data_IF_847171540080
#
_entry.id   IF_847171540080
#
_cell.length_a   1.000
_cell.length_b   1.000
_cell.length_c   1.000
_cell.angle_alpha   90.00
_cell.angle_beta   90.00
_cell.angle_gamma   90.00
#
_symmetry.space_group_name_H-M   'P 1'
#
loop_
_entity.id
_entity.type
_entity.pdbx_description
1 polymer ?
#
# COMPACT_ATOMS: atom_id res chain seq x y z
N UNK A 1 0.01 15.45 -4.80
CA UNK A 1 -1.27 14.47 -5.00
C UNK A 1 -0.13 13.80 -6.15
N UNK A 2 -1.62 12.29 -5.68
CA UNK A 2 -1.07 11.27 -6.67
C UNK A 2 -2.47 10.64 -7.36
N UNK A 3 -2.11 10.19 -8.32
CA UNK A 3 -3.20 9.46 -8.96
C UNK A 3 -3.58 8.39 -8.29
N UNK A 4 -4.28 7.62 -8.07
CA UNK A 4 -5.07 6.70 -7.45
C UNK A 4 -5.92 5.42 -8.14
N UNK A 5 -5.51 4.50 -9.45
CA UNK A 5 -6.20 3.71 -10.04
C UNK A 5 -7.58 3.29 -8.84
N UNK A 6 -8.54 3.24 -9.82
CA UNK A 6 -10.11 3.09 -8.97
C UNK A 6 -9.85 1.59 -8.11
N UNK A 7 -9.46 0.48 -8.90
CA UNK A 7 -9.40 -0.62 -8.28
C UNK A 7 -8.40 -0.56 -6.85
N UNK A 8 -7.57 0.50 -6.57
CA UNK A 8 -7.09 0.56 -5.32
C UNK A 8 -7.43 1.37 -4.21
N UNK A 9 -8.92 2.12 -4.97
CA UNK A 9 -9.14 3.15 -4.20
C UNK A 9 -9.69 2.75 -2.47
N UNK A 10 -9.90 1.21 -2.31
CA UNK A 10 -10.65 0.60 -0.89
C UNK A 10 -9.30 1.15 0.29
N UNK A 11 -7.65 1.07 -0.41
CA UNK A 11 -6.63 0.88 0.36
C UNK A 11 -6.44 2.15 0.63
N UNK A 12 -6.50 3.30 0.06
CA UNK A 12 -6.25 4.47 -0.04
C UNK A 12 -7.48 5.22 0.47
N UNK A 13 -7.43 5.89 1.92
CA UNK A 13 -8.04 6.73 2.86
C UNK A 13 -7.55 7.90 4.06
N UNK A 14 -8.13 8.51 3.90
CA UNK A 14 -7.80 9.84 4.66
C UNK A 14 -7.00 9.53 6.30
N UNK A 15 -5.41 9.46 6.70
CA UNK A 15 -5.43 9.06 7.94
C UNK A 15 -4.18 7.80 7.51
N UNK A 16 -4.78 6.93 6.63
CA UNK A 16 -3.31 5.66 6.41
C UNK A 16 -1.88 6.41 6.06
N UNK A 17 -1.03 5.40 6.48
CA UNK A 17 0.28 6.18 6.71
C UNK A 17 0.93 6.19 5.20
N UNK A 18 1.74 6.78 5.21
CA UNK A 18 2.25 7.13 3.25
C UNK A 18 3.97 7.31 3.68
N UNK A 19 4.81 7.14 3.07
CA UNK A 19 6.34 7.17 2.96
C UNK A 19 6.64 8.33 1.56
N UNK A 20 6.59 9.07 1.46
CA UNK A 20 7.26 10.30 0.43
C UNK A 20 9.18 10.31 0.27
N UNK A 21 9.23 10.31 -0.86
CA UNK A 21 10.31 9.88 -1.21
C UNK A 21 10.38 11.05 -2.89
N UNK A 22 11.41 11.66 -3.13
CA UNK A 22 11.65 12.76 -3.83
C UNK A 22 13.15 12.39 -4.76
N UNK A 23 12.80 12.15 -5.72
CA UNK A 23 14.10 11.87 -6.86
C UNK A 23 15.17 12.93 -6.24
N UNK A 24 14.58 14.08 -6.30
CA UNK A 24 15.37 15.71 -6.14
C UNK A 24 16.07 15.33 -4.73
N UNK A 25 15.65 14.41 -3.75
CA UNK A 25 16.57 14.60 -2.59
C UNK A 25 16.55 13.10 -2.13
N UNK A 26 17.82 12.76 -2.76
CA UNK A 26 18.04 11.22 -2.71
C UNK A 26 18.45 10.93 -0.86
N UNK A 27 18.12 9.58 -0.56
CA UNK A 27 18.09 9.50 0.99
C UNK A 27 16.98 9.88 1.79
N UNK A 28 16.59 10.73 1.58
CA UNK A 28 15.39 11.42 2.61
C UNK A 28 14.39 10.93 2.13
N UNK A 29 13.39 9.97 3.41
CA UNK A 29 11.85 10.08 3.73
C UNK A 29 11.46 10.71 4.35
N UNK A 30 9.67 10.85 3.93
CA UNK A 30 8.62 12.02 4.69
C UNK A 30 7.79 10.94 4.94
N UNK A 31 7.87 10.74 6.66
CA UNK A 31 6.87 9.98 7.10
C UNK A 31 5.32 10.82 7.15
N UNK A 32 4.73 10.25 6.61
CA UNK A 32 3.38 11.28 6.75
C UNK A 32 2.27 10.60 6.76
N UNK A 33 0.86 11.55 6.23
CA UNK A 33 -0.44 10.44 6.09
C UNK A 33 -1.37 11.33 4.98
N UNK A 34 -2.34 9.89 4.46
CA UNK A 34 -2.73 10.94 3.45
C UNK A 34 -3.88 11.67 3.86
N UNK A 35 -3.99 12.91 3.66
CA UNK A 35 -4.87 14.46 4.12
C UNK A 35 -6.23 14.02 3.40
N UNK A 36 -6.44 13.79 2.30
CA UNK A 36 -7.05 14.08 1.30
C UNK A 36 -7.42 12.89 0.35
N UNK A 37 -8.58 12.48 -0.43
CA UNK A 37 -9.11 12.07 -1.10
C UNK A 37 -10.03 12.72 -1.82
N UNK A 38 -10.40 12.89 -3.41
CA UNK A 38 -11.07 13.36 -4.17
C UNK A 38 -13.04 12.67 -3.89
N UNK A 39 -12.70 11.03 -3.59
CA UNK A 39 -14.00 10.79 -3.93
C UNK A 39 -14.54 10.22 -5.38
N UNK A 40 -14.20 11.31 -6.37
CA UNK A 40 -14.73 11.57 -7.57
C UNK A 40 -13.40 11.07 -8.54
N UNK A 41 -14.06 10.21 -9.33
CA UNK A 41 -13.08 9.47 -10.61
C UNK A 41 -12.83 10.87 -11.32
N UNK A 42 -11.42 10.76 -11.97
CA UNK A 42 -11.52 11.75 -13.35
C UNK A 42 -12.04 11.09 -14.50
N UNK A 43 -13.41 11.80 -15.32
CA UNK A 43 -13.71 10.76 -16.11
C UNK A 43 -12.52 10.14 -17.38
N UNK A 44 -11.42 11.05 -17.76
CA UNK A 44 -10.27 10.44 -18.56
C UNK A 44 -9.54 9.84 -18.27
N UNK A 45 -8.97 9.60 -17.13
CA UNK A 45 -8.20 8.72 -16.54
C UNK A 45 -9.01 7.23 -15.56
N UNK A 46 -9.73 7.54 -15.23
CA UNK A 46 -10.83 6.42 -14.16
C UNK A 46 -9.76 6.84 -12.80
N UNK A 47 -8.98 7.83 -12.82
CA UNK A 47 -8.31 7.76 -11.42
C UNK A 47 -8.69 8.74 -10.37
N UNK A 48 -8.65 8.60 -9.44
CA UNK A 48 -8.61 9.12 -8.15
C UNK A 48 -7.99 10.52 -7.54
N UNK A 49 -7.70 11.23 -7.49
CA UNK A 49 -6.69 11.88 -6.94
C UNK A 49 -6.34 12.03 -4.96
N UNK A 50 -4.96 11.58 -4.75
CA UNK A 50 -4.88 11.65 -3.06
C UNK A 50 -4.04 12.57 -2.99
N UNK A 51 -4.16 13.39 -1.71
CA UNK A 51 -3.26 14.50 -1.57
C UNK A 51 -2.49 14.34 -0.07
N UNK A 52 -1.66 14.38 0.13
CA UNK A 52 -0.62 14.70 1.31
C UNK A 52 -0.37 15.76 0.95
N UNK A 53 -0.39 16.02 2.75
CA UNK A 53 0.40 17.47 3.02
C UNK A 53 1.68 17.06 3.95
N UNK A 54 3.07 17.68 3.36
CA UNK A 54 4.37 17.81 3.79
C UNK A 54 4.48 18.82 4.55
N UNK A 55 5.46 18.97 5.84
CA UNK A 55 5.74 20.11 6.57
C UNK A 55 6.98 20.78 5.90
N UNK A 56 7.38 22.31 5.01
CA UNK A 56 7.99 21.97 4.31
C UNK A 56 8.79 23.43 5.04
N UNK A 57 8.77 23.47 5.83
CA UNK A 57 9.60 25.11 7.24
C UNK A 57 11.11 25.21 6.51
N UNK A 58 12.00 24.69 6.02
CA UNK A 58 13.10 25.23 5.44
C UNK A 58 12.79 24.95 3.89
N UNK A 59 11.86 25.21 3.04
CA UNK A 59 11.72 25.49 1.97
C UNK A 59 12.55 24.10 0.85
N UNK A 60 12.53 23.37 1.09
CA UNK A 60 13.54 22.28 0.78
C UNK A 60 12.39 21.73 -0.48
N UNK A 61 10.81 21.51 -0.07
CA UNK A 61 10.38 20.76 -1.10
C UNK A 61 9.73 22.15 -1.89
N UNK A 62 10.39 22.24 -3.74
CA UNK A 62 10.00 23.12 -4.24
C UNK A 62 9.01 22.08 -5.39
N UNK A 63 7.77 23.19 -5.54
CA UNK A 63 7.11 22.74 -6.65
C UNK A 63 7.73 22.10 -7.91
N UNK A 64 7.01 21.14 -8.47
CA UNK A 64 7.23 20.78 -9.84
C UNK A 64 8.29 19.74 -9.46
N UNK A 65 8.50 19.21 -8.33
CA UNK A 65 9.39 18.28 -8.25
C UNK A 65 8.76 16.57 -8.04
N UNK A 66 9.24 16.07 -8.55
CA UNK A 66 8.89 14.27 -8.85
C UNK A 66 8.97 14.00 -7.77
N UNK A 67 7.54 13.20 -6.72
CA UNK A 67 7.97 12.65 -5.67
C UNK A 67 7.34 11.01 -6.22
N UNK A 68 7.87 9.91 -5.18
CA UNK A 68 7.35 8.48 -5.26
C UNK A 68 6.77 8.32 -3.93
N UNK A 69 5.50 8.09 -3.70
CA UNK A 69 4.50 7.77 -2.49
C UNK A 69 4.36 6.63 -2.83
N UNK A 70 4.64 5.81 -1.49
CA UNK A 70 3.72 4.23 -1.17
C UNK A 70 3.29 4.73 0.46
N UNK A 71 1.87 4.12 -0.32
CA UNK A 71 0.86 4.03 0.44
C UNK A 71 0.67 2.76 1.63
N UNK A 72 0.57 2.59 2.59
CA UNK A 72 0.23 1.40 3.32
C UNK A 72 -0.97 1.18 2.98
N UNK A 73 -1.50 -0.01 2.39
CA UNK A 73 -2.44 -0.75 2.39
C UNK A 73 -2.83 -1.74 3.95
N UNK A 74 -3.97 -1.35 4.27
CA UNK A 74 -4.36 -2.25 5.94
C UNK A 74 -5.68 -2.85 4.99
N UNK A 75 -4.48 -4.43 5.01
CA UNK A 75 -5.65 -5.55 4.82
C UNK A 75 -6.54 -6.02 5.94
N UNK A 76 -7.72 -6.67 6.01
CA UNK A 76 -8.36 -7.27 6.73
C UNK A 76 -7.26 -8.23 7.73
N UNK A 77 -7.87 -8.47 9.13
CA UNK A 77 -7.13 -9.33 10.05
C UNK A 77 -7.47 -10.74 9.90
N UNK A 78 -6.21 -11.82 8.99
CA UNK A 78 -5.75 -12.96 8.07
C UNK A 78 -4.62 -13.59 8.95
N UNK A 79 -4.81 -14.89 9.02
CA UNK A 79 -3.30 -15.81 9.18
C UNK A 79 -2.59 -15.48 8.01
N UNK A 80 -1.73 -15.11 8.39
CA UNK A 80 -0.17 -15.20 7.33
C UNK A 80 0.63 -16.47 7.71
N UNK A 81 1.12 -16.68 6.41
CA UNK A 81 1.91 -17.76 5.87
C UNK A 81 3.08 -17.03 5.29
N UNK A 82 3.95 -17.52 5.19
CA UNK A 82 5.18 -17.27 4.18
C UNK A 82 4.48 -17.93 2.76
N UNK A 83 5.35 -17.71 1.77
CA UNK A 83 4.06 -18.14 0.10
C UNK A 83 4.79 -19.45 0.11
N UNK A 84 6.02 -19.70 0.69
CA UNK A 84 6.24 -20.96 0.54
C UNK A 84 6.03 -22.58 1.37
N UNK A 85 5.04 -22.29 2.16
CA UNK A 85 4.32 -22.96 3.05
C UNK A 85 2.93 -22.97 2.29
N UNK A 86 2.39 -22.45 0.79
CA UNK A 86 1.33 -22.76 0.66
C UNK A 86 1.67 -23.41 -1.11
N UNK A 87 0.78 -24.76 -0.95
CA UNK A 87 0.71 -25.69 -1.98
C UNK A 87 -0.47 -25.18 -2.75
N UNK A 88 -0.58 -24.93 -4.11
CA UNK A 88 -1.41 -24.59 -4.61
C UNK A 88 -2.04 -25.44 -5.75
N UNK A 89 -3.22 -26.25 -6.15
CA UNK A 89 -3.56 -26.98 -6.76
C UNK A 89 -4.98 -27.08 -7.58
N UNK A 90 -5.31 -27.33 -8.88
CA UNK A 90 -7.16 -27.32 -9.27
C UNK A 90 -7.86 -27.32 -8.57
N UNK A 91 -7.77 -28.33 -7.57
CA UNK A 91 -8.97 -28.19 -6.68
C UNK A 91 -8.82 -27.24 -5.28
N UNK A 92 -7.95 -26.56 -5.12
CA UNK A 92 -7.60 -25.55 -4.16
C UNK A 92 -6.30 -25.11 -3.32
N UNK A 93 -6.28 -24.64 -2.66
CA UNK A 93 -4.61 -24.62 -1.56
C UNK A 93 -5.00 -25.45 -0.20
N UNK A 94 -3.62 -25.63 0.45
CA UNK A 94 -3.35 -26.28 1.61
C UNK A 94 -2.19 -26.07 2.08
N UNK A 95 -2.03 -26.07 3.21
CA UNK A 95 -0.88 -26.16 4.02
C UNK A 95 -0.04 -27.30 4.48
N UNK A 96 1.08 -27.56 5.47
CA UNK A 96 1.04 -27.99 6.21
C UNK A 96 1.40 -27.73 7.64
N UNK A 97 0.58 -28.22 8.40
CA UNK A 97 1.11 -27.74 10.13
C UNK A 97 1.61 -28.88 10.95
N UNK A 98 2.57 -28.47 11.60
CA UNK A 98 3.59 -29.59 12.80
C UNK A 98 2.35 -29.70 13.94
N UNK A 99 2.31 -31.16 13.93
CA UNK A 99 1.15 -31.53 15.15
C UNK A 99 2.54 -33.04 15.45
N UNK A 100 2.74 -32.75 16.54
CA UNK A 100 3.64 -34.19 17.49
C UNK A 100 5.20 -34.51 16.42
N UNK A 101 5.90 -33.38 15.59
CA UNK A 101 6.71 -33.42 14.64
C UNK A 101 6.25 -34.25 13.62
N UNK A 102 5.49 -34.41 13.45
CA UNK A 102 4.47 -34.92 12.22
C UNK A 102 3.67 -33.75 11.20
N UNK A 103 4.59 -33.59 9.83
CA UNK A 103 3.43 -32.87 8.82
C UNK A 103 2.08 -33.17 8.83
N UNK A 104 1.01 -32.45 9.42
CA UNK A 104 -0.17 -32.66 9.16
C UNK A 104 -0.86 -32.03 7.70
N UNK A 105 -1.60 -32.09 6.66
CA UNK A 105 -2.06 -31.04 5.71
C UNK A 105 -3.00 -30.47 6.07
N UNK A 106 -3.52 -29.03 6.05
CA UNK A 106 -4.14 -28.03 6.43
C UNK A 106 -4.92 -27.20 4.80
N UNK A 107 -5.74 -27.73 4.58
CA UNK A 107 -7.00 -26.89 4.09
C UNK A 107 -6.57 -25.22 4.45
N UNK A 108 -6.48 -24.00 2.94
CA UNK A 108 -6.42 -22.77 3.41
C UNK A 108 -7.55 -22.27 2.91
#
# INVERSE_FOLDING_TARGET
MVEVPEIENAYVNPGEDALVTFHALPGKEFSCKVSRISWALDSSSRNLRAEIDLPNPEGILRPGMYASIRIKAVLAEAYVLPLGAIVRTPDGAFGFKIVDGKAQKVDL
#
